data_IF_541265099468
#
_entry.id   IF_541265099468
#
_cell.length_a   1.000
_cell.length_b   1.000
_cell.length_c   1.000
_cell.angle_alpha   90.00
_cell.angle_beta   90.00
_cell.angle_gamma   90.00
#
_symmetry.space_group_name_H-M   'P 1'
#
loop_
_entity.id
_entity.type
_entity.pdbx_description
1 polymer ?
#
# COMPACT_ATOMS: atom_id res chain seq x y z
N UNK A 1 -37.89 -57.85 10.50
CA UNK A 1 -37.01 -56.91 11.35
C UNK A 1 -36.85 -55.39 10.19
N UNK A 2 -37.12 -54.55 10.77
CA UNK A 2 -36.63 -53.25 9.53
C UNK A 2 -36.83 -51.83 9.93
N UNK A 3 -37.50 -51.65 11.41
CA UNK A 3 -37.51 -49.96 12.07
C UNK A 3 -36.35 -49.97 12.78
N UNK A 4 -35.72 -50.72 13.24
CA UNK A 4 -34.37 -50.11 13.98
C UNK A 4 -33.33 -49.92 13.35
N UNK A 5 -33.21 -50.34 12.04
CA UNK A 5 -31.92 -50.05 11.24
C UNK A 5 -32.47 -48.58 10.82
N UNK A 6 -32.94 -48.29 10.24
CA UNK A 6 -33.74 -47.39 9.90
C UNK A 6 -33.67 -46.15 10.74
N UNK A 7 -34.13 -46.47 11.99
CA UNK A 7 -33.85 -45.23 12.80
C UNK A 7 -32.70 -44.91 13.53
N UNK A 8 -31.75 -45.56 13.74
CA UNK A 8 -30.26 -45.73 13.73
C UNK A 8 -29.59 -44.98 12.95
N UNK A 9 -29.63 -45.31 11.40
CA UNK A 9 -29.22 -44.33 10.29
C UNK A 9 -29.74 -42.91 10.27
N UNK A 10 -31.26 -42.59 10.95
CA UNK A 10 -31.38 -41.64 10.75
C UNK A 10 -30.80 -40.65 11.91
N UNK A 11 -30.39 -41.28 13.24
CA UNK A 11 -30.01 -40.57 14.27
C UNK A 11 -27.96 -40.39 13.64
N UNK A 12 -27.88 -41.34 13.08
CA UNK A 12 -26.18 -41.21 12.71
C UNK A 12 -26.38 -39.89 11.60
N UNK A 13 -27.02 -39.79 10.36
CA UNK A 13 -27.42 -38.88 9.74
C UNK A 13 -27.58 -37.48 10.65
N UNK A 14 -28.37 -37.42 11.33
CA UNK A 14 -28.47 -36.31 11.95
C UNK A 14 -27.10 -35.62 12.73
N UNK A 15 -26.71 -36.63 13.41
CA UNK A 15 -25.47 -36.49 14.23
C UNK A 15 -23.69 -35.72 12.80
N UNK A 16 -23.92 -36.03 12.04
CA UNK A 16 -23.42 -35.92 10.64
C UNK A 16 -23.51 -34.81 10.02
N UNK A 17 -24.52 -34.17 10.10
CA UNK A 17 -25.02 -33.16 9.27
C UNK A 17 -25.05 -32.03 10.66
N UNK A 18 -25.21 -32.10 11.67
CA UNK A 18 -24.91 -31.44 13.13
C UNK A 18 -23.25 -31.06 13.36
N UNK A 19 -22.63 -32.06 13.19
CA UNK A 19 -21.09 -32.15 13.26
C UNK A 19 -20.80 -31.23 11.89
N UNK A 20 -20.86 -31.42 11.03
CA UNK A 20 -20.54 -30.94 9.34
C UNK A 20 -20.99 -29.08 9.54
N UNK A 21 -22.18 -29.16 10.00
CA UNK A 21 -22.84 -27.84 10.61
C UNK A 21 -22.19 -26.69 10.93
N UNK A 22 -21.65 -27.64 12.33
CA UNK A 22 -21.44 -26.36 13.74
C UNK A 22 -19.65 -26.37 12.65
N UNK A 23 -19.11 -27.50 11.97
CA UNK A 23 -17.45 -27.06 11.61
C UNK A 23 -17.52 -26.20 10.46
N UNK A 24 -18.99 -26.43 9.50
CA UNK A 24 -18.61 -24.97 8.52
C UNK A 24 -18.96 -23.54 8.83
N UNK A 25 -19.49 -23.20 10.47
CA UNK A 25 -19.61 -22.28 11.12
C UNK A 25 -18.24 -22.41 11.71
N UNK A 26 -18.02 -22.47 12.55
CA UNK A 26 -16.44 -22.49 13.45
C UNK A 26 -15.46 -23.24 12.53
N UNK A 27 -15.33 -23.55 11.59
CA UNK A 27 -14.08 -24.26 11.44
C UNK A 27 -12.99 -23.22 10.71
N UNK A 28 -11.90 -23.79 10.25
CA UNK A 28 -10.69 -22.73 10.04
C UNK A 28 -10.95 -21.86 8.74
N UNK A 29 -12.14 -22.66 8.15
CA UNK A 29 -12.50 -22.47 6.55
C UNK A 29 -13.67 -22.03 6.70
N UNK A 30 -14.49 -21.90 8.13
CA UNK A 30 -15.74 -21.85 7.72
C UNK A 30 -16.27 -20.29 8.21
N UNK A 31 -17.90 -20.01 7.49
CA UNK A 31 -18.24 -19.27 7.83
C UNK A 31 -17.70 -17.36 8.55
N UNK A 32 -17.58 -17.89 9.92
CA UNK A 32 -16.82 -16.71 10.72
C UNK A 32 -15.64 -16.32 10.56
N UNK A 33 -14.43 -16.94 9.54
CA UNK A 33 -13.10 -16.74 9.09
C UNK A 33 -13.27 -16.13 8.25
N UNK A 34 -14.39 -16.23 7.34
CA UNK A 34 -15.02 -16.09 5.92
C UNK A 34 -14.99 -14.34 6.18
N UNK A 35 -16.02 -14.43 7.19
CA UNK A 35 -16.50 -13.32 7.40
C UNK A 35 -15.08 -11.59 8.02
N UNK A 36 -14.83 -12.22 9.04
CA UNK A 36 -13.24 -11.90 9.36
C UNK A 36 -11.97 -11.58 8.60
N UNK A 37 -11.83 -12.35 7.46
CA UNK A 37 -11.06 -12.24 6.58
C UNK A 37 -11.80 -11.12 5.16
N UNK A 38 -12.74 -10.96 5.61
CA UNK A 38 -13.63 -9.96 4.27
C UNK A 38 -13.56 -8.31 5.06
N UNK A 39 -13.13 -8.29 6.53
CA UNK A 39 -13.13 -7.53 7.42
C UNK A 39 -12.05 -7.01 7.29
N UNK A 40 -11.12 -7.71 7.43
CA UNK A 40 -9.92 -7.75 6.70
C UNK A 40 -9.42 -7.00 5.35
N UNK A 41 -9.78 -7.61 5.10
CA UNK A 41 -9.87 -6.63 3.05
C UNK A 41 -9.87 -5.17 2.91
N UNK A 42 -11.62 -5.21 3.67
CA UNK A 42 -11.90 -3.87 3.16
C UNK A 42 -10.91 -2.75 4.52
N UNK A 43 -10.20 -3.65 5.37
CA UNK A 43 -9.45 -2.46 6.77
C UNK A 43 -8.44 -2.03 5.58
N UNK A 44 -7.80 -3.04 4.89
CA UNK A 44 -6.34 -3.12 3.81
C UNK A 44 -6.67 -2.10 3.09
N UNK A 45 -8.11 -2.29 2.33
CA UNK A 45 -8.50 -1.23 0.82
C UNK A 45 -8.84 0.03 1.60
N UNK A 46 -9.26 0.58 2.74
CA UNK A 46 -9.39 1.87 3.08
C UNK A 46 -8.02 2.67 3.54
N UNK A 47 -6.53 0.92 3.92
CA UNK A 47 -5.74 2.20 4.13
C UNK A 47 -4.70 2.35 3.25
N UNK A 48 -5.25 1.58 2.04
CA UNK A 48 -4.35 1.57 1.22
C UNK A 48 -4.79 3.12 0.38
N UNK A 49 -6.12 3.26 0.08
CA UNK A 49 -6.84 4.31 -0.37
C UNK A 49 -5.91 5.63 0.19
N UNK A 50 -5.96 5.73 1.49
CA UNK A 50 -5.74 6.60 2.28
C UNK A 50 -4.11 7.01 2.08
N UNK A 51 -3.25 5.97 2.15
CA UNK A 51 -1.64 5.80 1.64
C UNK A 51 -1.84 6.09 0.40
N UNK A 52 -2.42 6.15 -1.17
CA UNK A 52 -2.42 6.49 -1.80
C UNK A 52 -3.04 8.19 -2.23
N UNK A 53 -4.11 8.17 -1.43
CA UNK A 53 -4.29 10.02 -0.90
C UNK A 53 -3.27 10.99 -0.34
N UNK A 54 -2.47 10.29 1.10
CA UNK A 54 -1.17 10.76 1.31
C UNK A 54 -0.16 11.07 0.43
N UNK A 55 0.42 9.88 -0.26
CA UNK A 55 1.30 9.97 -1.11
C UNK A 55 1.12 10.71 -2.39
N UNK A 56 -0.11 11.35 -3.16
CA UNK A 56 -0.25 11.92 -4.27
C UNK A 56 -0.65 13.23 -3.46
N UNK A 57 -0.90 13.83 -2.50
CA UNK A 57 -0.73 15.19 -1.59
C UNK A 57 0.67 15.30 -1.47
N UNK A 58 1.49 14.43 -0.91
CA UNK A 58 2.86 14.72 -1.15
C UNK A 58 3.67 14.61 -2.18
N UNK A 59 3.59 14.35 -3.24
CA UNK A 59 4.05 14.16 -4.59
C UNK A 59 3.65 16.01 -5.26
N UNK A 60 2.16 15.87 -5.10
CA UNK A 60 1.93 17.74 -5.38
C UNK A 60 2.12 18.69 -4.42
N UNK A 61 2.56 18.30 -3.35
CA UNK A 61 3.64 19.23 -2.12
C UNK A 61 5.24 19.24 -2.83
N UNK A 62 5.56 18.11 -2.97
CA UNK A 62 6.98 17.98 -3.60
C UNK A 62 7.15 18.35 -4.98
N UNK A 63 6.32 18.41 -6.01
CA UNK A 63 5.73 18.67 -7.05
C UNK A 63 6.40 20.24 -7.51
N UNK A 64 5.41 21.30 -6.30
CA UNK A 64 5.29 22.72 -5.85
C UNK A 64 6.86 23.38 -5.32
N UNK A 65 7.67 22.12 -4.31
CA UNK A 65 8.77 22.21 -3.64
C UNK A 65 9.79 22.10 -4.96
N UNK A 66 9.38 21.54 -6.03
CA UNK A 66 10.17 21.18 -7.00
C UNK A 66 10.49 22.15 -7.75
N UNK A 67 11.82 22.88 -7.75
CA UNK A 67 11.60 24.02 -9.27
C UNK A 67 11.21 23.18 -10.36
N UNK A 68 11.02 23.31 -10.81
CA UNK A 68 11.15 23.20 -12.22
C UNK A 68 12.48 24.43 -12.84
N UNK A 69 13.22 25.10 -11.85
CA UNK A 69 14.24 26.23 -11.70
C UNK A 69 14.82 25.93 -10.98
N UNK A 70 15.46 24.17 -11.04
CA UNK A 70 17.43 24.01 -10.77
C UNK A 70 17.43 24.06 -12.37
N UNK A 71 17.69 25.50 -12.41
CA UNK A 71 18.83 26.21 -13.54
C UNK A 71 20.10 25.66 -14.02
N UNK A 72 20.31 24.54 -14.46
CA UNK A 72 21.75 24.26 -14.27
C UNK A 72 22.48 25.62 -15.28
N UNK A 73 22.18 26.44 -15.55
CA UNK A 73 22.61 27.69 -15.57
C UNK A 73 23.02 28.87 -14.44
N UNK A 74 22.02 28.58 -13.64
CA UNK A 74 22.01 29.31 -12.42
C UNK A 74 22.72 29.02 -11.68
N UNK A 75 23.00 27.59 -11.43
CA UNK A 75 24.15 26.73 -10.84
C UNK A 75 25.23 27.36 -11.44
N UNK A 76 25.66 27.28 -12.53
CA UNK A 76 26.57 27.46 -13.32
C UNK A 76 27.45 28.69 -12.89
N UNK A 77 26.56 30.21 -13.03
CA UNK A 77 26.33 30.78 -12.63
C UNK A 77 26.92 31.25 -11.29
N UNK A 78 25.87 30.75 -10.07
CA UNK A 78 26.12 31.09 -8.74
C UNK A 78 27.12 30.09 -8.53
N UNK A 79 27.91 29.29 -8.85
CA UNK A 79 29.23 28.59 -9.01
C UNK A 79 30.55 29.55 -9.51
N UNK A 80 29.97 30.43 -10.70
CA UNK A 80 31.11 31.09 -10.90
C UNK A 80 31.04 32.13 -10.07
N UNK A 81 30.29 32.67 -9.32
CA UNK A 81 29.99 33.63 -8.13
C UNK A 81 30.77 33.23 -6.67
N UNK A 82 30.25 31.88 -6.51
CA UNK A 82 30.70 31.84 -5.42
C UNK A 82 31.98 31.02 -5.40
N UNK A 83 32.13 30.22 -6.16
CA UNK A 83 33.91 30.16 -6.16
C UNK A 83 34.09 31.08 -7.37
N UNK A 84 34.79 32.19 -6.98
CA UNK A 84 35.72 32.99 -7.49
C UNK A 84 36.76 31.92 -7.90
N UNK A 85 36.24 31.28 -9.36
CA UNK A 85 37.53 30.97 -10.20
C UNK A 85 38.32 32.43 -11.09
N UNK A 86 38.44 33.42 -9.98
CA UNK A 86 39.64 33.84 -10.25
C UNK A 86 40.52 33.29 -10.06
N UNK A 87 41.46 32.09 -11.24
CA UNK A 87 42.91 32.02 -10.62
C UNK A 87 43.72 33.21 -10.34
N UNK A 88 44.24 33.10 -9.66
CA UNK A 88 45.21 34.91 -9.11
C UNK A 88 46.01 35.57 -10.01
N UNK A 89 45.77 34.81 -11.42
CA UNK A 89 46.51 35.39 -12.10
C UNK A 89 46.44 35.70 -13.32
N UNK A 90 44.62 35.73 -13.52
CA UNK A 90 44.09 35.86 -14.82
C UNK A 90 44.24 37.45 -15.15
N UNK A 91 44.66 37.91 -16.06
CA UNK A 91 44.43 39.51 -16.78
C UNK A 91 43.63 39.61 -17.64
N UNK A 92 42.25 40.39 -17.45
CA UNK A 92 41.64 40.07 -19.37
C UNK A 92 41.97 41.99 -19.52
N UNK A 93 42.15 41.86 -20.74
CA UNK A 93 43.01 42.91 -21.27
C UNK A 93 41.19 43.21 -22.64
N UNK A 94 40.61 44.55 -22.02
CA UNK A 94 39.54 45.13 -22.82
C UNK A 94 40.34 45.80 -24.01
N UNK A 95 40.52 45.51 -25.17
CA UNK A 95 40.52 46.14 -26.74
C UNK A 95 39.63 47.06 -27.16
N UNK A 96 39.72 48.43 -27.09
CA UNK A 96 38.91 49.52 -28.27
C UNK A 96 40.30 50.08 -28.86
#
# INVERSE_FOLDING_TARGET
MSKGGATVLGIVLGGAIIYLGAHAVTGRQGLIAYVDLQAQERSLEQRLDRLEGQRAALEARAARMRPESLDLDYLDERARVTLAAGNREELVFAVE
#
